data_IF_576968503585
#
_entry.id   IF_576968503585
#
_cell.length_a   1.000
_cell.length_b   1.000
_cell.length_c   1.000
_cell.angle_alpha   90.00
_cell.angle_beta   90.00
_cell.angle_gamma   90.00
#
_symmetry.space_group_name_H-M   'P 1'
#
loop_
_entity.id
_entity.type
_entity.pdbx_description
1 polymer ?
#
# COMPACT_ATOMS: atom_id res chain seq x y z
N UNK A 1 -15.52 41.65 55.17
CA UNK A 1 -14.83 41.64 54.05
C UNK A 1 -13.92 40.18 53.12
N UNK A 2 -14.69 39.33 52.85
CA UNK A 2 -13.80 38.23 52.71
C UNK A 2 -13.65 38.47 50.94
N UNK A 3 -11.81 37.95 51.00
CA UNK A 3 -11.18 38.00 49.87
C UNK A 3 -11.71 37.33 49.06
N UNK A 4 -11.66 37.60 47.76
CA UNK A 4 -12.17 36.71 46.49
C UNK A 4 -10.52 36.68 45.76
N UNK A 5 -9.92 36.54 46.65
CA UNK A 5 -8.21 35.55 46.24
C UNK A 5 -8.06 34.29 45.37
N UNK A 6 -8.71 33.73 45.70
CA UNK A 6 -9.36 32.57 44.94
C UNK A 6 -9.95 31.86 43.30
N UNK A 7 -10.79 32.97 42.85
CA UNK A 7 -11.34 32.98 41.53
C UNK A 7 -10.43 33.18 40.89
N UNK A 8 -9.03 33.87 41.14
CA UNK A 8 -8.02 34.61 39.94
C UNK A 8 -7.39 33.47 39.48
N UNK A 9 -6.48 32.16 40.35
CA UNK A 9 -6.04 31.19 40.42
C UNK A 9 -7.00 30.37 39.57
N UNK A 10 -8.12 29.76 40.05
CA UNK A 10 -9.00 28.99 39.23
C UNK A 10 -9.31 28.99 37.75
N UNK A 11 -9.49 30.08 37.44
CA UNK A 11 -10.20 30.52 36.19
C UNK A 11 -8.14 30.63 35.30
N UNK A 12 -7.38 30.75 35.77
CA UNK A 12 -5.97 30.32 34.93
C UNK A 12 -5.89 28.85 34.88
N UNK A 13 -6.41 28.33 35.92
CA UNK A 13 -6.17 26.69 35.76
C UNK A 13 -6.92 26.13 35.03
N UNK A 14 -8.10 27.01 34.75
CA UNK A 14 -9.28 26.46 33.92
C UNK A 14 -8.99 26.69 32.25
N UNK A 15 -8.38 28.10 31.90
CA UNK A 15 -7.64 28.41 30.98
C UNK A 15 -6.67 27.73 30.06
N UNK A 16 -5.58 26.88 31.39
CA UNK A 16 -4.40 26.00 31.16
C UNK A 16 -5.17 24.82 30.49
N UNK A 17 -6.22 24.24 31.06
CA UNK A 17 -6.66 23.12 30.60
C UNK A 17 -7.38 23.11 29.66
N UNK A 18 -8.15 23.90 29.10
CA UNK A 18 -8.57 23.95 27.64
C UNK A 18 -7.40 24.37 26.32
N UNK A 19 -6.36 24.52 26.91
CA UNK A 19 -5.48 24.94 25.87
C UNK A 19 -4.32 24.25 25.48
N UNK A 20 -4.18 23.20 26.97
CA UNK A 20 -3.37 22.19 26.79
C UNK A 20 -4.21 20.72 26.00
N UNK A 21 -5.46 20.70 26.17
CA UNK A 21 -5.92 19.40 25.91
C UNK A 21 -6.07 19.24 24.38
N UNK A 22 -6.25 20.02 23.42
CA UNK A 22 -6.57 20.09 21.98
C UNK A 22 -4.88 19.98 21.69
N UNK A 23 -3.57 20.20 22.23
CA UNK A 23 -2.43 19.83 21.72
C UNK A 23 -2.13 18.53 21.66
N UNK A 24 -2.90 17.75 22.86
CA UNK A 24 -2.56 16.38 22.88
C UNK A 24 -3.24 15.56 21.61
N UNK A 25 -4.50 16.38 21.40
CA UNK A 25 -5.27 15.16 19.77
C UNK A 25 -4.65 15.00 18.70
N UNK A 26 -3.58 16.38 18.17
CA UNK A 26 -2.77 16.87 17.03
C UNK A 26 -1.24 15.55 17.44
N UNK A 27 -1.15 15.38 18.29
CA UNK A 27 -0.06 14.90 18.34
C UNK A 27 -0.14 13.14 18.12
N UNK A 28 -1.42 12.13 18.50
CA UNK A 28 -1.71 11.15 17.71
C UNK A 28 -1.88 11.14 16.18
N UNK A 29 -1.87 12.38 15.52
CA UNK A 29 -2.41 12.14 13.94
C UNK A 29 -1.37 11.71 13.63
N UNK A 30 -1.46 9.98 12.72
CA UNK A 30 -0.76 9.62 12.37
C UNK A 30 -1.29 8.87 10.52
N UNK A 31 -1.13 10.22 9.58
CA UNK A 31 -1.74 9.87 8.44
C UNK A 31 -0.61 8.28 8.11
N UNK A 32 -1.88 7.22 8.16
CA UNK A 32 -1.98 5.94 7.79
C UNK A 32 -1.45 5.60 6.35
N UNK A 33 -0.36 5.79 6.07
CA UNK A 33 0.16 5.37 4.16
C UNK A 33 -0.33 4.27 4.06
N UNK A 34 -1.10 3.28 4.47
CA UNK A 34 -1.36 1.96 4.35
C UNK A 34 -3.03 1.88 3.87
N UNK A 35 -3.18 2.85 4.26
CA UNK A 35 -4.90 3.16 4.61
C UNK A 35 -5.33 3.55 3.29
N UNK A 36 -5.99 2.70 2.51
CA UNK A 36 -7.08 3.49 1.18
C UNK A 36 -8.51 3.36 1.06
N UNK A 37 -8.87 4.60 0.86
CA UNK A 37 -10.60 4.57 0.57
C UNK A 37 -10.48 4.80 -0.43
N UNK A 38 -12.04 4.08 -0.68
CA UNK A 38 -12.96 4.47 -2.16
C UNK A 38 -14.50 4.69 -1.99
N UNK A 39 -15.00 5.60 -2.35
CA UNK A 39 -16.90 5.12 -2.42
C UNK A 39 -17.33 4.52 -3.20
N UNK A 40 -17.09 3.86 -4.04
CA UNK A 40 -17.49 2.69 -4.52
C UNK A 40 -16.70 2.01 -4.59
N UNK A 41 -17.02 0.65 -4.49
CA UNK A 41 -16.31 -0.59 -4.35
C UNK A 41 -17.27 -2.30 -4.53
N UNK A 42 -16.92 -2.98 -5.46
CA UNK A 42 -17.31 -4.20 -5.60
C UNK A 42 -16.44 -5.70 -4.62
N UNK A 43 -17.19 -6.14 -3.90
CA UNK A 43 -16.33 -7.32 -3.07
C UNK A 43 -16.94 -8.56 -3.61
N UNK A 44 -16.56 -9.29 -4.08
CA UNK A 44 -16.90 -10.60 -4.40
C UNK A 44 -16.15 -11.87 -3.60
N UNK A 45 -16.79 -12.69 -2.75
CA UNK A 45 -16.68 -13.44 -1.81
C UNK A 45 -15.96 -14.93 -2.39
N UNK A 46 -15.61 -15.84 -1.67
CA UNK A 46 -14.91 -17.24 -2.63
C UNK A 46 -16.07 -17.85 -2.35
N UNK A 47 -17.23 -17.43 -1.32
CA UNK A 47 -18.75 -18.27 -1.73
C UNK A 47 -19.47 -17.73 -2.55
N UNK A 48 -19.02 -16.99 -3.43
CA UNK A 48 -19.85 -16.59 -4.53
C UNK A 48 -20.66 -15.37 -4.29
N UNK A 49 -20.51 -14.80 -3.50
CA UNK A 49 -21.71 -13.81 -2.87
C UNK A 49 -20.96 -12.10 -2.90
N UNK A 50 -21.75 -11.42 -3.87
CA UNK A 50 -21.09 -9.99 -3.73
C UNK A 50 -22.00 -8.71 -3.45
N UNK A 51 -20.94 -7.93 -2.19
CA UNK A 51 -20.86 -6.75 -1.75
C UNK A 51 -20.54 -5.48 -2.44
N UNK A 52 -21.22 -4.66 -2.50
CA UNK A 52 -21.31 -3.38 -2.99
C UNK A 52 -21.26 -2.13 -2.08
N UNK A 53 -20.67 -1.41 -1.64
CA UNK A 53 -20.55 0.15 -1.11
C UNK A 53 -19.15 0.13 -0.65
N UNK A 54 -19.33 1.60 -0.17
CA UNK A 54 -18.12 1.92 0.05
C UNK A 54 -16.83 0.98 0.62
N UNK A 55 -15.70 0.97 0.55
CA UNK A 55 -14.35 0.13 0.65
C UNK A 55 -13.49 0.71 1.30
N UNK A 56 -12.84 0.33 2.42
CA UNK A 56 -11.50 0.75 3.12
C UNK A 56 -10.53 0.03 3.08
N UNK A 57 -9.47 -0.37 2.58
CA UNK A 57 -8.27 -1.30 2.72
C UNK A 57 -7.22 -0.95 3.39
N UNK A 58 -6.75 -1.99 4.38
CA UNK A 58 -5.67 -1.68 4.91
C UNK A 58 -4.63 -2.89 4.58
N UNK A 59 -3.31 -2.09 3.30
CA UNK A 59 -3.04 -3.07 3.05
C UNK A 59 -1.12 -3.64 3.67
N UNK A 60 -1.43 -3.33 4.81
CA UNK A 60 -0.05 -3.77 6.08
C UNK A 60 -1.18 -5.20 6.74
N UNK A 61 -2.54 -5.31 6.61
CA UNK A 61 -3.29 -5.88 7.33
C UNK A 61 -3.68 -6.83 6.64
N UNK A 62 -3.69 -6.60 5.48
CA UNK A 62 -4.66 -7.38 4.21
C UNK A 62 -5.67 -7.33 4.45
N UNK A 63 -6.60 -6.62 5.27
CA UNK A 63 -7.93 -6.67 5.11
C UNK A 63 -8.74 -5.64 4.77
N UNK A 64 -9.89 -6.04 4.08
CA UNK A 64 -11.10 -4.55 3.21
C UNK A 64 -12.30 -4.45 3.76
N UNK A 65 -12.60 -3.41 4.27
CA UNK A 65 -13.98 -3.36 5.07
C UNK A 65 -14.73 -2.70 3.88
N UNK A 66 -16.07 -3.25 3.99
CA UNK A 66 -16.80 -2.56 3.06
C UNK A 66 -17.91 -2.15 3.83
N UNK A 67 -18.75 -1.38 3.98
CA UNK A 67 -20.08 -0.61 4.22
C UNK A 67 -21.46 -1.33 3.52
N UNK A 68 -21.82 -2.14 4.26
CA UNK A 68 -23.48 -2.25 4.09
C UNK A 68 -24.03 -1.03 3.80
N UNK A 69 -25.45 -1.90 3.06
CA UNK A 69 -26.68 -0.67 3.15
C UNK A 69 -27.31 -0.30 4.06
N UNK A 70 -27.09 -1.17 5.46
CA UNK A 70 -27.26 -0.99 6.53
C UNK A 70 -26.86 -0.11 7.43
N UNK A 71 -25.89 0.39 6.68
CA UNK A 71 -24.49 1.19 7.74
C UNK A 71 -23.49 -0.13 8.40
N UNK A 72 -23.59 -1.02 8.60
CA UNK A 72 -22.80 -1.82 9.35
C UNK A 72 -21.32 -2.13 8.62
N UNK A 73 -20.72 -2.40 9.06
CA UNK A 73 -19.19 -2.62 8.34
C UNK A 73 -18.70 -4.20 8.67
N UNK A 74 -18.71 -4.72 7.07
CA UNK A 74 -17.91 -5.91 7.55
C UNK A 74 -15.92 -6.08 7.01
N UNK A 75 -15.44 -6.94 7.57
CA UNK A 75 -14.19 -6.93 7.42
C UNK A 75 -14.12 -8.31 6.94
N UNK A 76 -13.18 -7.88 5.79
CA UNK A 76 -12.71 -9.82 5.41
C UNK A 76 -11.32 -9.72 4.85
N UNK A 77 -10.89 -10.60 4.75
CA UNK A 77 -9.10 -11.19 4.66
C UNK A 77 -9.12 -12.27 3.07
N UNK A 78 -7.98 -12.44 2.65
CA UNK A 78 -7.73 -12.89 1.58
C UNK A 78 -8.49 -13.98 1.34
N UNK A 79 -8.68 -14.95 2.24
CA UNK A 79 -9.29 -16.23 2.63
C UNK A 79 -10.83 -16.32 2.14
N UNK A 80 -11.15 -15.16 2.40
CA UNK A 80 -13.00 -14.51 2.00
C UNK A 80 -13.31 -14.20 0.67
N UNK A 81 -12.47 -13.30 0.08
CA UNK A 81 -12.42 -12.31 -0.73
C UNK A 81 -11.92 -13.21 -2.19
N UNK A 82 -12.44 -13.61 -2.95
CA UNK A 82 -11.94 -13.62 -4.88
C UNK A 82 -11.37 -12.60 -5.28
N UNK A 83 -11.92 -11.65 -5.02
CA UNK A 83 -11.39 -10.65 -5.90
C UNK A 83 -12.44 -9.26 -5.50
N UNK A 84 -12.03 -7.85 -5.64
CA UNK A 84 -12.79 -6.67 -5.15
C UNK A 84 -12.29 -5.75 -6.26
N UNK A 85 -12.88 -4.95 -6.74
CA UNK A 85 -13.01 -4.32 -7.47
C UNK A 85 -13.08 -2.55 -6.97
N UNK A 86 -12.34 -1.54 -7.09
CA UNK A 86 -13.05 -0.10 -6.74
C UNK A 86 -12.45 0.97 -7.46
N UNK A 87 -12.99 1.95 -7.32
CA UNK A 87 -13.33 2.92 -8.18
C UNK A 87 -12.68 4.42 -7.66
N UNK A 88 -11.60 4.96 -8.35
CA UNK A 88 -11.10 5.93 -7.73
C UNK A 88 -12.31 7.52 -8.49
N UNK A 89 -11.96 8.80 -7.88
CA UNK A 89 -12.77 9.76 -8.14
C UNK A 89 -11.70 10.88 -8.21
N UNK A 90 -11.87 11.50 -9.05
CA UNK A 90 -12.97 12.21 -9.91
C UNK A 90 -12.59 10.88 -11.11
N UNK A 91 -11.57 10.43 -11.69
CA UNK A 91 -11.44 9.99 -12.70
C UNK A 91 -11.91 8.89 -13.04
N UNK A 92 -12.73 8.20 -12.13
CA UNK A 92 -13.34 6.85 -13.00
C UNK A 92 -12.76 5.77 -12.91
N UNK A 93 -11.53 5.38 -12.73
CA UNK A 93 -10.52 4.10 -13.03
C UNK A 93 -11.22 3.56 -12.17
N UNK A 94 -11.26 2.21 -12.70
CA UNK A 94 -11.42 0.98 -11.62
C UNK A 94 -9.97 0.02 -11.97
N UNK A 95 -9.87 -0.35 -10.44
CA UNK A 95 -8.78 -1.00 -10.58
C UNK A 95 -9.03 -2.03 -9.60
N UNK A 96 -8.58 -3.33 -9.93
CA UNK A 96 -8.75 -4.86 -9.92
C UNK A 96 -7.75 -5.15 -9.03
N UNK A 97 -8.42 -6.16 -7.78
CA UNK A 97 -7.73 -6.37 -6.56
C UNK A 97 -7.96 -8.15 -6.52
N UNK A 98 -7.50 -8.83 -6.45
CA UNK A 98 -7.34 -10.54 -6.59
C UNK A 98 -6.36 -11.38 -4.94
N UNK A 99 -7.37 -12.11 -5.00
CA UNK A 99 -6.72 -13.14 -3.78
C UNK A 99 -5.99 -14.53 -4.42
N UNK A 100 -4.59 -14.09 -4.23
CA UNK A 100 -3.70 -15.34 -4.98
C UNK A 100 -2.93 -16.03 -3.91
N UNK A 101 -2.76 -17.22 -4.31
CA UNK A 101 -1.87 -18.14 -3.74
C UNK A 101 -0.69 -17.78 -3.50
N UNK A 102 0.31 -17.09 -2.66
CA UNK A 102 1.71 -16.64 -2.99
C UNK A 102 2.75 -17.51 -1.56
N UNK A 103 3.93 -17.87 -2.35
CA UNK A 103 4.48 -18.54 -1.16
C UNK A 103 5.33 -17.07 -0.48
N UNK A 104 4.89 -16.11 -0.70
CA UNK A 104 5.71 -14.66 0.26
C UNK A 104 7.05 -14.51 -0.50
N UNK A 105 7.66 -15.01 -1.71
CA UNK A 105 9.03 -14.79 -2.73
C UNK A 105 10.00 -15.97 -1.68
N UNK A 106 9.14 -16.89 -1.39
CA UNK A 106 10.16 -17.99 -0.30
C UNK A 106 9.95 -19.04 -1.18
N UNK A 107 11.43 -19.45 -2.38
CA UNK A 107 11.22 -20.44 -3.14
C UNK A 107 11.99 -21.47 -2.59
N UNK A 108 12.14 -21.90 -0.88
CA UNK A 108 12.28 -23.21 -0.84
C UNK A 108 11.36 -23.65 -0.35
N UNK A 109 10.14 -22.97 -0.22
CA UNK A 109 8.79 -23.59 0.44
C UNK A 109 7.62 -23.77 -0.64
N UNK A 110 7.07 -24.43 0.35
CA UNK A 110 5.09 -24.75 -1.07
C UNK A 110 4.34 -24.09 -0.16
N UNK A 111 4.86 -23.69 1.27
CA UNK A 111 3.76 -23.13 1.49
C UNK A 111 3.46 -22.10 0.88
N UNK A 112 1.74 -21.71 0.47
CA UNK A 112 1.19 -20.35 0.24
C UNK A 112 -0.19 -19.90 0.86
N UNK A 113 -0.21 -18.93 0.93
CA UNK A 113 -0.85 -18.18 1.67
C UNK A 113 -1.64 -17.41 1.04
N UNK A 114 -3.42 -17.57 0.83
CA UNK A 114 -4.30 -15.90 0.00
C UNK A 114 -3.36 -14.90 0.40
N UNK A 115 -3.56 -13.86 -0.80
CA UNK A 115 -3.05 -12.54 -0.65
C UNK A 115 -3.50 -11.87 -1.58
N UNK A 116 -3.70 -10.39 -1.49
CA UNK A 116 -4.04 -9.18 -2.05
C UNK A 116 -3.17 -8.93 -3.30
N UNK A 117 -3.46 -8.78 -4.34
CA UNK A 117 -3.02 -8.28 -5.91
C UNK A 117 -3.62 -7.59 -6.42
N UNK A 118 -3.02 -6.37 -6.64
CA UNK A 118 -3.53 -5.22 -7.82
C UNK A 118 -3.30 -6.15 -9.01
N UNK A 119 -4.57 -6.16 -9.98
CA UNK A 119 -4.30 -6.43 -10.86
C UNK A 119 -3.91 -5.53 -12.43
N UNK A 120 -2.90 -5.07 -12.58
CA UNK A 120 -2.56 -3.99 -14.22
C UNK A 120 -3.21 -4.24 -15.48
N UNK A 121 -3.21 -5.62 -15.93
CA UNK A 121 -3.81 -5.84 -16.57
C UNK A 121 -4.21 -6.90 -17.03
N UNK A 122 -4.81 -7.78 -18.47
CA UNK A 122 -5.57 -8.50 -18.53
C UNK A 122 -4.86 -9.54 -20.20
N UNK A 123 -4.71 -10.46 -19.72
CA UNK A 123 -4.52 -11.67 -21.10
C UNK A 123 -4.29 -12.83 -20.27
N UNK A 124 -3.35 -13.23 -21.22
CA UNK A 124 -2.82 -14.69 -21.30
C UNK A 124 -1.66 -14.72 -19.75
N UNK A 125 -1.06 -13.65 -19.61
CA UNK A 125 -0.04 -13.23 -18.94
C UNK A 125 -0.58 -12.40 -18.18
N UNK A 126 -0.73 -12.09 -16.53
CA UNK A 126 -0.63 -10.81 -16.01
C UNK A 126 -0.09 -10.51 -15.02
N UNK A 127 0.13 -9.09 -15.46
CA UNK A 127 0.72 -8.30 -14.52
C UNK A 127 0.64 -7.78 -13.72
N UNK A 128 0.82 -8.35 -12.14
CA UNK A 128 0.27 -8.03 -11.02
C UNK A 128 1.12 -7.22 -9.96
N UNK A 129 0.77 -6.45 -8.46
CA UNK A 129 1.77 -5.62 -8.26
C UNK A 129 1.26 -5.63 -6.82
N UNK A 130 1.94 -5.25 -5.81
CA UNK A 130 1.99 -5.15 -3.92
C UNK A 130 2.83 -3.87 -3.89
N UNK A 131 2.44 -3.48 -2.87
CA UNK A 131 3.14 -1.94 -2.11
C UNK A 131 3.96 -2.73 -1.30
N UNK A 132 5.07 -2.23 -1.02
CA UNK A 132 5.96 -2.62 -0.03
C UNK A 132 5.68 -1.30 0.63
N UNK A 133 5.54 -0.92 2.02
CA UNK A 133 5.72 0.14 2.69
C UNK A 133 6.75 -0.22 3.93
N UNK A 134 7.92 0.55 3.62
CA UNK A 134 9.20 0.55 4.26
C UNK A 134 9.03 1.72 5.42
N UNK A 135 9.92 1.75 6.24
CA UNK A 135 10.37 2.43 7.77
C UNK A 135 11.60 2.52 7.26
N UNK A 136 11.55 3.42 6.67
CA UNK A 136 13.19 3.95 6.86
C UNK A 136 14.08 4.88 8.01
N UNK A 137 14.80 4.22 8.73
CA UNK A 137 15.54 5.68 9.69
C UNK A 137 16.56 6.43 8.81
N UNK A 138 16.68 7.60 8.70
CA UNK A 138 17.41 8.76 7.86
C UNK A 138 18.64 8.52 8.10
N UNK A 139 19.67 7.26 7.12
CA UNK A 139 20.91 7.11 7.33
C UNK A 139 21.85 8.41 7.22
N UNK A 140 21.56 9.52 7.84
CA UNK A 140 22.88 10.51 8.35
C UNK A 140 23.10 11.23 9.67
N UNK A 141 22.67 9.99 10.42
CA UNK A 141 23.33 9.97 11.90
C UNK A 141 24.64 9.37 11.50
N UNK A 142 25.67 10.88 11.82
CA UNK A 142 27.06 10.06 11.79
C UNK A 142 27.34 9.82 13.18
N UNK A 143 27.54 8.96 13.55
CA UNK A 143 28.40 8.76 14.75
C UNK A 143 28.63 9.22 15.50
N UNK A 144 29.75 10.03 15.12
CA UNK A 144 30.24 11.23 15.80
C UNK A 144 29.15 12.66 16.12
N UNK A 145 27.92 12.78 15.31
CA UNK A 145 27.37 13.59 15.45
C UNK A 145 26.08 13.30 16.92
N UNK A 146 26.42 11.90 16.73
CA UNK A 146 25.28 11.50 18.22
C UNK A 146 25.96 11.53 19.62
N UNK A 147 27.46 11.74 19.84
CA UNK A 147 28.26 12.02 20.62
C UNK A 147 27.55 13.60 21.82
N UNK A 148 27.58 13.89 20.94
CA UNK A 148 27.15 15.32 21.73
C UNK A 148 25.84 15.36 22.52
N UNK A 149 24.88 14.93 22.04
CA UNK A 149 23.22 14.53 22.27
C UNK A 149 23.24 13.35 23.26
N UNK A 150 24.23 12.74 23.70
CA UNK A 150 24.22 12.00 24.97
C UNK A 150 23.62 12.22 26.37
N UNK A 151 23.87 13.69 26.53
CA UNK A 151 23.83 14.08 28.27
C UNK A 151 22.71 15.06 28.19
N UNK A 152 21.98 15.28 27.41
CA UNK A 152 21.02 16.25 27.71
C UNK A 152 19.46 15.58 27.61
N UNK A 153 18.26 15.41 28.02
CA UNK A 153 17.56 14.54 28.26
C UNK A 153 16.20 15.12 27.27
N UNK A 154 16.51 16.47 27.43
CA UNK A 154 15.36 17.02 26.74
C UNK A 154 15.95 17.64 25.02
N UNK A 155 16.69 17.13 24.56
CA UNK A 155 17.51 17.66 23.36
C UNK A 155 16.71 16.65 22.00
N UNK A 156 15.88 17.04 21.11
CA UNK A 156 15.28 16.66 19.70
C UNK A 156 16.84 16.60 19.06
N UNK A 157 16.92 15.37 18.36
CA UNK A 157 17.76 14.96 17.14
C UNK A 157 16.88 15.51 15.92
N UNK A 158 17.17 16.42 15.50
CA UNK A 158 17.22 16.71 13.69
C UNK A 158 17.08 15.79 12.96
N UNK A 159 16.21 15.95 12.18
CA UNK A 159 16.50 14.27 11.22
C UNK A 159 16.38 13.17 11.47
N UNK A 160 15.60 12.93 12.78
CA UNK A 160 15.13 11.33 13.15
C UNK A 160 13.90 10.82 12.71
N UNK A 161 13.66 11.74 11.69
CA UNK A 161 11.95 11.75 11.51
C UNK A 161 11.79 10.55 10.36
N UNK A 162 11.49 9.23 10.80
CA UNK A 162 11.24 8.30 9.78
C UNK A 162 10.35 8.55 8.78
N UNK A 163 11.28 8.32 7.44
CA UNK A 163 10.46 8.18 6.48
C UNK A 163 9.75 7.41 6.24
N UNK A 164 8.49 7.07 5.63
CA UNK A 164 7.55 5.45 5.21
C UNK A 164 7.79 5.76 3.58
N UNK A 165 8.18 4.85 2.96
CA UNK A 165 8.68 4.74 1.81
C UNK A 165 7.79 3.31 0.95
N UNK A 166 6.57 4.05 0.03
CA UNK A 166 5.87 3.07 -0.76
C UNK A 166 6.74 2.59 -1.99
N UNK A 167 7.04 0.97 -1.90
CA UNK A 167 7.65 0.26 -3.15
C UNK A 167 6.95 -0.31 -4.05
N UNK A 168 6.55 -0.40 -5.17
CA UNK A 168 5.79 -1.27 -5.79
C UNK A 168 6.88 -2.05 -6.14
N UNK A 169 6.28 -3.50 -5.80
CA UNK A 169 6.99 -4.98 -6.05
C UNK A 169 5.95 -5.69 -7.56
N UNK A 170 6.67 -5.93 -7.98
CA UNK A 170 5.64 -6.45 -9.58
C UNK A 170 5.90 -7.98 -9.80
N UNK A 171 4.80 -8.84 -10.20
CA UNK A 171 4.91 -10.19 -10.60
C UNK A 171 4.38 -10.55 -11.68
N UNK A 172 4.49 -11.39 -12.08
CA UNK A 172 3.54 -12.49 -13.39
C UNK A 172 2.91 -13.12 -12.68
N UNK A 173 1.18 -12.70 -12.88
CA UNK A 173 0.46 -14.42 -12.82
C UNK A 173 0.26 -15.26 -13.96
N UNK A 174 0.80 -16.40 -14.41
CA UNK A 174 1.18 -17.17 -15.66
C UNK A 174 -0.44 -18.09 -15.92
N UNK A 175 -0.72 -18.52 -16.95
CA UNK A 175 -1.97 -19.23 -17.08
C UNK A 175 -2.10 -20.27 -16.38
N UNK A 176 -0.86 -20.99 -16.27
CA UNK A 176 -1.18 -22.12 -15.41
C UNK A 176 -1.42 -21.96 -13.63
N UNK A 177 -1.36 -20.19 -13.15
CA UNK A 177 -1.67 -19.88 -11.40
C UNK A 177 -0.42 -19.95 -10.89
N UNK A 178 1.08 -19.99 -11.61
CA UNK A 178 1.86 -19.32 -11.48
C UNK A 178 2.67 -18.38 -10.67
N UNK A 179 2.89 -17.94 -9.87
CA UNK A 179 3.14 -16.06 -9.38
C UNK A 179 4.48 -16.15 -9.59
N UNK A 180 5.41 -15.39 -10.24
CA UNK A 180 6.70 -15.27 -10.65
C UNK A 180 6.83 -13.77 -10.02
N UNK A 181 8.47 -13.65 -9.11
CA UNK A 181 8.51 -12.40 -8.86
C UNK A 181 9.28 -11.63 -9.75
N UNK A 182 9.61 -10.40 -10.40
CA UNK A 182 10.17 -9.61 -11.11
C UNK A 182 11.57 -8.77 -9.91
N UNK A 183 12.20 -9.55 -9.57
CA UNK A 183 13.36 -8.99 -8.78
C UNK A 183 13.97 -8.12 -9.66
N UNK A 184 14.45 -7.99 -10.87
CA UNK A 184 15.05 -7.40 -11.51
C UNK A 184 13.75 -7.28 -13.10
N UNK A 185 12.96 -6.71 -13.38
CA UNK A 185 11.70 -6.36 -13.83
C UNK A 185 12.02 -6.71 -15.30
N UNK A 186 13.34 -5.57 -16.18
CA UNK A 186 14.08 -5.95 -17.02
C UNK A 186 14.19 -7.61 -17.54
N UNK A 187 14.87 -7.74 -16.68
CA UNK A 187 16.09 -9.48 -16.90
C UNK A 187 14.88 -10.55 -16.73
N UNK A 188 13.93 -10.44 -16.07
CA UNK A 188 12.87 -11.34 -15.31
C UNK A 188 11.91 -11.37 -16.30
N UNK A 189 11.20 -10.09 -17.51
CA UNK A 189 10.36 -10.22 -17.98
C UNK A 189 10.84 -11.03 -19.52
N UNK A 190 12.12 -10.62 -19.89
CA UNK A 190 12.88 -11.99 -21.18
C UNK A 190 13.27 -12.84 -20.95
N UNK A 191 13.41 -13.48 -19.72
CA UNK A 191 13.21 -14.97 -19.33
C UNK A 191 11.96 -15.52 -19.45
N UNK A 192 10.82 -15.07 -19.43
CA UNK A 192 9.41 -15.38 -19.66
C UNK A 192 9.18 -15.32 -20.63
N UNK A 193 9.48 -14.17 -21.40
CA UNK A 193 9.00 -14.16 -23.20
C UNK A 193 9.78 -14.48 -23.84
N UNK A 194 10.67 -15.74 -23.46
CA UNK A 194 11.81 -16.49 -24.16
C UNK A 194 11.66 -16.12 -25.83
N UNK A 195 11.01 -16.60 -26.39
CA UNK A 195 11.34 -16.54 -27.98
C UNK A 195 10.74 -15.13 -28.18
N UNK A 196 9.63 -15.00 -28.04
CA UNK A 196 8.81 -13.63 -28.30
C UNK A 196 9.21 -12.40 -27.51
N UNK A 197 10.34 -12.72 -26.51
CA UNK A 197 11.35 -11.65 -26.03
C UNK A 197 12.17 -10.71 -27.39
N UNK A 198 12.61 -10.90 -28.35
CA UNK A 198 12.96 -10.30 -29.23
C UNK A 198 11.89 -9.34 -30.00
N UNK A 199 10.99 -9.74 -30.32
CA UNK A 199 9.72 -8.84 -30.60
C UNK A 199 9.43 -7.71 -30.00
N UNK A 200 8.99 -8.21 -28.53
CA UNK A 200 8.48 -7.29 -27.46
C UNK A 200 10.32 -5.99 -26.69
N UNK A 201 11.64 -6.52 -27.16
CA UNK A 201 12.21 -5.62 -27.43
C UNK A 201 12.69 -4.33 -28.38
N UNK A 202 11.78 -4.82 -29.36
CA UNK A 202 11.94 -4.57 -30.46
C UNK A 202 10.93 -3.00 -29.94
N UNK A 203 9.81 -3.47 -29.59
CA UNK A 203 8.54 -2.94 -29.24
C UNK A 203 8.89 -1.58 -28.58
N UNK A 204 9.34 -2.40 -27.11
CA UNK A 204 9.87 -1.00 -26.29
C UNK A 204 11.50 -0.33 -26.57
N UNK A 205 12.08 -0.61 -27.49
CA UNK A 205 12.57 0.26 -28.12
C UNK A 205 12.09 1.21 -29.30
N UNK A 206 11.38 0.94 -29.97
CA UNK A 206 10.47 1.73 -31.19
C UNK A 206 9.93 3.05 -30.04
N UNK A 207 9.16 2.19 -29.15
CA UNK A 207 8.21 3.08 -28.41
C UNK A 207 8.82 4.12 -27.41
N UNK A 208 10.04 3.57 -27.24
CA UNK A 208 11.17 4.26 -25.89
C UNK A 208 10.44 3.99 -24.69
N UNK A 209 10.03 2.75 -24.41
CA UNK A 209 9.45 2.81 -23.02
C UNK A 209 10.48 2.77 -21.74
N UNK A 210 9.89 2.89 -20.62
CA UNK A 210 10.93 2.64 -19.12
C UNK A 210 10.13 1.37 -18.60
N UNK A 211 10.65 0.75 -18.14
CA UNK A 211 10.02 -0.59 -17.50
C UNK A 211 9.83 0.12 -15.39
N UNK A 212 10.63 0.86 -15.01
CA UNK A 212 10.40 1.71 -14.14
C UNK A 212 9.03 2.25 -13.75
N UNK A 213 8.14 2.49 -14.94
CA UNK A 213 6.82 3.23 -15.06
C UNK A 213 5.67 2.53 -14.88
N UNK A 214 4.57 2.41 -14.25
CA UNK A 214 3.40 1.14 -14.15
C UNK A 214 3.38 1.02 -15.18
N UNK A 215 2.69 2.27 -15.98
CA UNK A 215 1.63 2.09 -17.11
C UNK A 215 2.51 1.97 -18.25
N UNK A 216 3.38 2.11 -18.40
CA UNK A 216 4.70 1.53 -19.77
C UNK A 216 5.18 0.13 -19.59
N UNK A 217 5.17 -0.08 -18.25
CA UNK A 217 5.72 -1.86 -17.78
C UNK A 217 3.94 -2.42 -18.46
N UNK A 218 2.55 -2.27 -17.82
CA UNK A 218 1.58 -2.48 -18.33
C UNK A 218 1.32 -2.53 -20.17
N UNK A 219 2.20 -1.66 -20.67
CA UNK A 219 2.14 -1.58 -22.36
C UNK A 219 2.61 -2.74 -23.09
N UNK A 220 4.20 -2.44 -22.04
CA UNK A 220 5.56 -4.08 -22.36
C UNK A 220 4.54 -5.30 -22.44
N UNK A 221 3.83 -5.59 -21.45
CA UNK A 221 3.56 -6.97 -21.13
C UNK A 221 2.01 -6.94 -22.19
N UNK A 222 1.02 -6.25 -22.09
CA UNK A 222 0.16 -6.17 -23.35
C UNK A 222 0.57 -6.39 -24.53
N UNK A 223 1.70 -5.96 -24.79
CA UNK A 223 2.31 -5.94 -26.21
C UNK A 223 3.08 -7.53 -26.76
N UNK A 224 2.94 -7.86 -25.75
CA UNK A 224 3.48 -9.66 -25.26
C UNK A 224 2.29 -10.16 -25.30
N UNK A 225 1.23 -10.05 -24.92
CA UNK A 225 0.18 -11.04 -24.69
C UNK A 225 -0.50 -10.88 -26.18
N UNK A 226 -0.17 -9.83 -26.70
CA UNK A 226 -1.14 -10.25 -28.12
C UNK A 226 -0.02 -10.53 -29.54
N UNK A 227 1.38 -10.95 -29.04
CA UNK A 227 2.03 -12.13 -29.67
C UNK A 227 1.50 -13.58 -29.76
#
# INVERSE_FOLDING_TARGET
MKNDNYTIPFIVCLILFLVVVPLIGQAQYRPAVDIQEWPMGKIVLTSGDTIYGPVTYHHTQEIINIQNEDGTLSAFSPVNVKYFIVQEQPSGKSTTFRSLMWDMDRDYSDFKKPTFFEQLNQGGVVLIMRENYIHTEPENLSAYSAQGFLYDPDSYVPGSEWINHIKPLYYLLLPDGEIITLRNVRKDLYQVFGKKGKQVKKYVKDKRLAYEKPHQLVAIVNYFNSL
#
